data_IF_485460033957
#
_entry.id   IF_485460033957
#
_cell.length_a   1.000
_cell.length_b   1.000
_cell.length_c   1.000
_cell.angle_alpha   90.00
_cell.angle_beta   90.00
_cell.angle_gamma   90.00
#
_symmetry.space_group_name_H-M   'P 1'
#
loop_
_entity.id
_entity.type
_entity.pdbx_description
1 polymer ?
#
# COMPACT_ATOMS: atom_id res chain seq x y z
N UNK A 1 -19.29 -9.70 2.76
CA UNK A 1 -18.73 -8.19 1.96
C UNK A 1 -19.66 -7.36 2.35
N UNK A 2 -21.17 -7.12 2.14
CA UNK A 2 -21.52 -5.77 2.43
C UNK A 2 -21.98 -5.09 4.04
N UNK A 3 -22.13 -6.15 4.96
CA UNK A 3 -22.30 -6.21 6.50
C UNK A 3 -21.31 -5.46 6.66
N UNK A 4 -19.58 -5.79 6.61
CA UNK A 4 -18.90 -4.96 6.57
C UNK A 4 -18.25 -3.56 6.27
N UNK A 5 -19.06 -3.44 4.75
CA UNK A 5 -19.23 -1.72 4.17
C UNK A 5 -19.96 -0.85 5.20
N UNK A 6 -20.89 -1.51 5.18
CA UNK A 6 -21.84 -0.94 6.16
C UNK A 6 -21.60 -0.72 7.59
N UNK A 7 -21.00 -1.21 8.16
CA UNK A 7 -20.01 -0.92 9.49
C UNK A 7 -18.88 0.27 9.25
N UNK A 8 -18.46 0.18 8.07
CA UNK A 8 -17.14 0.92 7.98
C UNK A 8 -17.69 2.54 7.54
N UNK A 9 -19.23 2.71 7.04
CA UNK A 9 -19.64 3.83 6.42
C UNK A 9 -20.69 4.20 7.36
N UNK A 10 -20.61 3.58 8.29
CA UNK A 10 -21.18 4.25 9.89
C UNK A 10 -20.33 4.34 10.55
N UNK A 11 -19.21 4.30 10.49
CA UNK A 11 -17.98 4.73 10.74
C UNK A 11 -17.60 5.94 10.53
N UNK A 12 -17.80 6.35 9.18
CA UNK A 12 -17.69 7.66 8.69
C UNK A 12 -16.58 7.37 7.68
N UNK A 13 -16.44 6.13 7.28
CA UNK A 13 -15.14 5.75 6.23
C UNK A 13 -16.03 5.11 5.11
N UNK A 14 -15.15 5.98 3.69
CA UNK A 14 -15.34 5.70 2.57
C UNK A 14 -14.85 4.49 1.83
N UNK A 15 -15.10 3.31 1.73
CA UNK A 15 -13.86 2.46 1.40
C UNK A 15 -14.72 2.20 0.11
N UNK A 16 -13.18 2.27 -1.16
CA UNK A 16 -13.30 2.18 -2.36
C UNK A 16 -12.25 0.70 -2.41
N UNK A 17 -13.25 0.12 -3.88
CA UNK A 17 -12.24 -1.42 -3.90
C UNK A 17 -11.69 -0.90 -5.48
N UNK A 18 -10.77 -1.33 -5.55
CA UNK A 18 -9.34 -0.99 -6.53
C UNK A 18 -9.29 -2.97 -6.72
N UNK A 19 -9.33 -2.95 -8.31
CA UNK A 19 -8.76 -4.16 -8.97
C UNK A 19 -7.32 -4.33 -8.66
N UNK A 20 -6.66 -5.24 -8.43
CA UNK A 20 -5.40 -5.41 -8.15
C UNK A 20 -5.13 -6.95 -8.88
N UNK A 21 -3.56 -6.85 -9.53
CA UNK A 21 -3.10 -8.33 -9.99
C UNK A 21 -3.39 -9.53 -9.47
N UNK A 22 -2.91 -10.35 -9.92
CA UNK A 22 -2.99 -11.36 -9.15
C UNK A 22 -1.31 -11.73 -8.45
N UNK A 23 -1.66 -11.37 -7.48
CA UNK A 23 -0.24 -11.42 -6.17
C UNK A 23 0.20 -13.02 -6.26
N UNK A 24 -0.72 -14.00 -6.16
CA UNK A 24 0.01 -15.68 -6.06
C UNK A 24 0.82 -15.71 -7.11
N UNK A 25 0.98 -15.25 -8.51
CA UNK A 25 1.39 -15.73 -9.17
C UNK A 25 2.78 -15.64 -9.66
N UNK A 26 3.74 -16.55 -9.67
CA UNK A 26 5.35 -16.19 -9.53
C UNK A 26 5.98 -15.51 -10.59
N UNK A 27 4.84 -15.04 -11.40
CA UNK A 27 5.39 -13.83 -12.54
C UNK A 27 5.23 -12.41 -11.31
N UNK A 28 4.13 -12.23 -11.24
CA UNK A 28 3.83 -10.71 -10.06
C UNK A 28 5.53 -10.76 -9.07
N UNK A 29 5.58 -12.05 -8.01
CA UNK A 29 6.53 -11.74 -7.45
C UNK A 29 7.82 -11.56 -7.35
N UNK A 30 7.62 -12.20 -9.13
CA UNK A 30 9.60 -12.05 -9.75
C UNK A 30 9.33 -10.33 -9.77
N UNK A 31 8.08 -10.04 -10.54
CA UNK A 31 8.13 -8.48 -10.65
C UNK A 31 8.32 -7.17 -9.78
N UNK A 32 7.45 -7.74 -8.34
CA UNK A 32 7.64 -7.02 -7.60
C UNK A 32 9.31 -6.87 -7.36
N UNK A 33 10.25 -8.26 -6.93
CA UNK A 33 11.10 -8.44 -6.36
C UNK A 33 12.11 -7.42 -7.37
N UNK A 34 11.72 -7.26 -8.52
CA UNK A 34 12.80 -6.87 -9.65
C UNK A 34 12.62 -4.81 -9.14
N UNK A 35 11.45 -4.73 -9.09
CA UNK A 35 10.40 -3.12 -9.05
C UNK A 35 10.96 -2.74 -7.30
N UNK A 36 11.14 -3.68 -6.27
CA UNK A 36 11.67 -2.83 -4.65
C UNK A 36 12.75 -3.26 -4.81
N UNK A 37 13.65 -4.21 -6.04
CA UNK A 37 15.75 -3.97 -5.72
C UNK A 37 15.50 -2.10 -6.83
N UNK A 38 14.56 -1.90 -7.43
CA UNK A 38 15.10 -0.75 -8.46
C UNK A 38 14.53 0.38 -7.78
N UNK A 39 13.63 0.80 -7.26
CA UNK A 39 13.28 1.20 -5.31
C UNK A 39 14.64 1.83 -4.88
N UNK A 40 14.90 0.38 -4.04
CA UNK A 40 15.89 0.56 -3.03
C UNK A 40 17.02 1.18 -3.43
N UNK A 41 17.54 0.77 -5.24
CA UNK A 41 19.06 1.28 -5.38
C UNK A 41 18.40 2.86 -6.06
N UNK A 42 17.32 3.02 -6.11
CA UNK A 42 17.05 4.94 -6.53
C UNK A 42 18.14 6.03 -5.58
N UNK A 43 18.56 6.72 -6.42
CA UNK A 43 19.66 8.09 -5.64
C UNK A 43 18.60 8.47 -5.19
N UNK A 44 16.81 8.86 -4.92
CA UNK A 44 15.73 9.34 -4.18
C UNK A 44 15.38 8.71 -3.10
N UNK A 45 15.78 7.12 -3.07
CA UNK A 45 15.52 6.44 -1.93
C UNK A 45 15.40 6.91 -0.28
N UNK A 46 16.06 7.88 -0.31
CA UNK A 46 16.20 8.04 1.40
C UNK A 46 15.20 9.48 1.41
N UNK A 47 15.04 10.13 0.32
CA UNK A 47 14.25 11.29 0.30
C UNK A 47 13.05 11.15 0.71
N UNK A 48 12.68 10.05 -0.30
CA UNK A 48 10.98 9.11 -0.37
C UNK A 48 10.73 8.59 0.98
N UNK A 49 11.54 7.95 1.31
CA UNK A 49 11.51 7.47 2.91
C UNK A 49 11.40 8.66 4.00
N UNK A 50 12.01 9.28 4.24
CA UNK A 50 12.23 10.69 4.64
C UNK A 50 10.77 11.50 4.98
N UNK A 51 10.53 11.46 3.55
CA UNK A 51 9.09 12.46 3.11
C UNK A 51 8.26 11.10 4.28
N UNK A 52 8.27 9.85 3.65
CA UNK A 52 7.10 8.87 4.14
C UNK A 52 6.94 9.08 5.19
N UNK A 53 7.87 8.97 6.17
CA UNK A 53 7.67 9.08 7.61
C UNK A 53 7.59 10.28 8.51
N UNK A 54 8.02 11.67 7.59
CA UNK A 54 7.44 12.41 8.04
C UNK A 54 5.95 13.31 7.93
N UNK A 55 5.45 12.16 6.89
CA UNK A 55 3.50 12.25 6.69
C UNK A 55 3.01 11.30 7.40
N UNK A 56 3.47 9.89 7.85
CA UNK A 56 3.07 8.90 8.57
C UNK A 56 2.40 9.00 9.55
N UNK A 57 1.27 9.58 10.15
CA UNK A 57 0.48 9.00 11.83
C UNK A 57 0.60 7.78 11.82
N UNK A 58 1.61 7.59 12.56
CA UNK A 58 1.88 6.08 13.55
C UNK A 58 0.73 5.95 14.68
N UNK A 59 0.55 6.79 15.25
CA UNK A 59 -0.60 6.86 16.41
C UNK A 59 -2.16 6.54 15.96
N UNK A 60 -2.08 4.91 15.73
CA UNK A 60 -3.57 4.45 16.04
C UNK A 60 -3.45 3.82 17.24
N UNK A 61 -3.72 4.44 18.46
CA UNK A 61 -4.55 3.95 19.68
C UNK A 61 -6.11 4.11 19.51
#
# INVERSE_FOLDING_TARGET
>A
MQKHRKALRAAGLRPIQIWVPDVRSKRFAAQAHRQSLAVAKSPYEKDDQAFIESVSDWNAT
#
